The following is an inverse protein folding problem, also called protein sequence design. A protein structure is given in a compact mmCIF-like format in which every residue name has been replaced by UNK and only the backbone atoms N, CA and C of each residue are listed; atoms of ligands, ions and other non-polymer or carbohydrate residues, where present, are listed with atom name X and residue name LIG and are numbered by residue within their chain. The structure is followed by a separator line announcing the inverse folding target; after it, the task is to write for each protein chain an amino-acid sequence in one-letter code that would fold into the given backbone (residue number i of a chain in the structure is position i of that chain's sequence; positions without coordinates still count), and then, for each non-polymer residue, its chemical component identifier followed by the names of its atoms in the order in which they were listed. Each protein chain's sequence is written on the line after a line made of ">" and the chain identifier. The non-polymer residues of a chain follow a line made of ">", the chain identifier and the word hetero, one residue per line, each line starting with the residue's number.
data_IF_030870752851
#
_entry.id   IF_030870752851
#
_cell.length_a   1.000
_cell.length_b   1.000
_cell.length_c   1.000
_cell.angle_alpha   90.00
_cell.angle_beta   90.00
_cell.angle_gamma   90.00
#
_symmetry.space_group_name_H-M   'P 1'
#
loop_
_entity.id
_entity.type
_entity.pdbx_description
1 polymer ?
#
# COMPACT_ATOMS: atom_id res chain seq x y z
N UNK A 1 -14.65 13.29 -7.68
CA UNK A 1 -14.80 11.96 -8.80
C UNK A 1 -13.88 10.37 -7.93
N UNK A 2 -14.51 9.43 -8.11
CA UNK A 2 -14.19 8.10 -7.72
C UNK A 2 -14.03 7.27 -8.68
N UNK A 3 -12.71 6.89 -8.75
CA UNK A 3 -12.72 5.39 -9.52
C UNK A 3 -12.38 4.21 -8.99
N UNK A 4 -13.40 2.98 -9.15
CA UNK A 4 -13.01 2.18 -8.64
C UNK A 4 -13.21 0.96 -9.41
N UNK A 5 -12.02 -0.08 -9.27
CA UNK A 5 -12.21 -1.03 -10.31
C UNK A 5 -11.93 -0.69 -12.17
N UNK A 6 -11.35 0.63 -12.01
CA UNK A 6 -11.17 1.17 -13.80
C UNK A 6 -9.55 1.16 -13.53
N UNK A 7 -8.69 1.13 -14.94
CA UNK A 7 -7.42 1.01 -15.41
C UNK A 7 -7.54 2.75 -15.73
N UNK A 8 -6.40 3.29 -14.56
CA UNK A 8 -5.79 4.45 -14.42
C UNK A 8 -5.09 5.16 -15.46
N UNK A 9 -5.08 4.65 -16.56
CA UNK A 9 -4.56 4.95 -17.80
C UNK A 9 -5.54 5.73 -18.94
N UNK A 10 -6.90 5.37 -18.66
CA UNK A 10 -7.78 5.85 -19.55
C UNK A 10 -7.93 7.38 -19.96
N UNK A 11 -7.97 7.84 -21.08
CA UNK A 11 -7.66 9.03 -21.57
C UNK A 11 -9.04 10.26 -20.42
N UNK A 12 -9.82 9.73 -19.93
CA UNK A 12 -10.68 10.24 -18.80
C UNK A 12 -9.72 10.83 -17.30
N UNK A 13 -9.24 9.87 -17.52
CA UNK A 13 -8.42 10.40 -16.06
C UNK A 13 -6.96 11.45 -16.43
N UNK A 14 -6.54 10.82 -17.60
CA UNK A 14 -5.78 11.81 -18.10
C UNK A 14 -6.09 13.04 -18.25
N UNK A 15 -7.71 13.69 -18.41
CA UNK A 15 -7.90 14.53 -18.91
C UNK A 15 -8.12 15.46 -17.59
N UNK A 16 -8.79 14.30 -16.60
CA UNK A 16 -8.52 15.01 -14.96
C UNK A 16 -7.69 15.80 -14.65
N UNK A 17 -6.45 15.38 -14.85
CA UNK A 17 -5.22 15.47 -14.13
C UNK A 17 -4.81 16.76 -14.87
N UNK A 18 -5.00 16.86 -16.26
CA UNK A 18 -4.30 18.46 -17.13
C UNK A 18 -5.38 19.41 -16.82
N UNK A 19 -6.51 19.08 -15.60
CA UNK A 19 -7.92 19.98 -15.65
C UNK A 19 -7.09 20.15 -14.35
N UNK A 20 -6.41 20.10 -13.58
CA UNK A 20 -5.42 20.55 -12.44
C UNK A 20 -5.89 19.78 -11.48
N UNK A 21 -6.63 18.38 -11.59
CA UNK A 21 -7.24 17.38 -10.56
C UNK A 21 -6.07 16.74 -9.56
N UNK A 22 -6.15 17.08 -8.25
CA UNK A 22 -4.55 16.01 -7.79
C UNK A 22 -5.50 14.59 -7.33
N UNK A 23 -4.84 13.46 -6.99
CA UNK A 23 -5.52 12.11 -6.57
C UNK A 23 -5.64 12.30 -5.02
N UNK A 24 -6.20 12.56 -4.30
CA UNK A 24 -6.39 12.52 -3.13
C UNK A 24 -6.54 11.05 -2.37
N UNK A 25 -6.79 10.09 -3.26
CA UNK A 25 -6.63 8.55 -2.83
C UNK A 25 -6.26 7.98 -3.96
N UNK A 26 -5.20 7.07 -3.22
CA UNK A 26 -4.69 5.69 -4.59
C UNK A 26 -4.48 4.31 -3.74
N UNK A 27 -5.03 3.63 -4.71
CA UNK A 27 -5.16 1.89 -3.93
C UNK A 27 -3.52 1.90 -4.87
N UNK A 28 -2.50 1.01 -3.85
CA UNK A 28 -1.33 0.97 -4.40
C UNK A 28 -1.49 -0.68 -3.97
N UNK A 29 -0.36 -1.30 -4.72
CA UNK A 29 -0.15 -2.93 -4.66
C UNK A 29 1.97 -2.61 -4.35
N UNK A 30 2.36 -3.31 -3.04
CA UNK A 30 3.89 -2.89 -3.10
C UNK A 30 4.35 -4.39 -3.25
N UNK A 31 4.77 -5.06 -4.06
CA UNK A 31 6.11 -5.72 -4.07
C UNK A 31 5.16 -7.85 -4.68
N UNK A 32 3.92 -6.99 -4.98
CA UNK A 32 2.48 -8.30 -4.77
C UNK A 32 2.41 -8.89 -3.81
N UNK A 33 2.82 -8.05 -2.57
CA UNK A 33 2.44 -8.79 -0.92
C UNK A 33 1.46 -7.75 -0.14
N UNK A 34 1.36 -6.81 -0.31
CA UNK A 34 0.58 -5.82 0.36
C UNK A 34 -0.05 -4.87 -0.65
N UNK A 35 -1.18 -4.81 -0.49
CA UNK A 35 -2.42 -3.77 -1.14
C UNK A 35 -2.69 -2.50 -0.09
N UNK A 36 -2.78 -1.35 -0.69
CA UNK A 36 -3.03 -0.47 0.35
C UNK A 36 -3.61 0.74 -0.11
N UNK A 37 -4.36 1.37 0.73
CA UNK A 37 -4.87 3.13 0.24
C UNK A 37 -3.91 3.81 0.90
N UNK A 38 -3.40 4.73 -0.06
CA UNK A 38 -2.52 6.17 0.49
C UNK A 38 -3.59 7.05 0.10
N UNK A 39 -3.70 8.10 1.23
CA UNK A 39 -4.47 9.39 1.44
C UNK A 39 -3.72 10.56 1.18
N UNK A 40 -3.92 11.54 0.67
CA UNK A 40 -3.27 12.86 0.77
C UNK A 40 -1.91 13.36 1.77
N UNK A 41 -3.23 12.92 2.78
CA UNK A 41 -2.05 13.00 4.29
C UNK A 41 -1.24 12.09 4.76
N UNK A 42 -1.03 11.32 3.61
CA UNK A 42 0.22 9.83 4.17
C UNK A 42 -0.35 9.39 4.58
N UNK A 43 -1.87 8.74 5.22
CA UNK A 43 -2.52 7.66 5.77
C UNK A 43 -2.91 6.76 5.22
N UNK A 44 -1.69 5.77 5.37
CA UNK A 44 -1.85 4.26 4.75
C UNK A 44 -3.13 3.80 5.15
N UNK A 45 -4.37 3.47 4.44
CA UNK A 45 -5.43 2.72 5.03
C UNK A 45 -5.37 1.58 4.27
N UNK A 46 -6.56 0.70 4.70
CA UNK A 46 -7.34 -0.55 4.31
C UNK A 46 -5.79 -1.80 3.59
N UNK A 47 -5.31 -1.55 4.67
CA UNK A 47 -3.85 -2.82 4.31
C UNK A 47 -4.66 -4.43 4.02
N UNK A 48 -4.20 -4.84 3.46
CA UNK A 48 -4.37 -6.55 3.08
C UNK A 48 -3.45 -7.13 2.41
N UNK A 49 -2.79 -8.09 3.04
CA UNK A 49 -1.51 -9.07 2.97
C UNK A 49 -2.29 -9.71 1.71
N UNK A 50 -1.92 -10.01 0.46
CA UNK A 50 -1.92 -10.66 -0.73
C UNK A 50 -1.40 -12.51 -0.49
N UNK A 51 -2.51 -12.95 -1.26
CA UNK A 51 -2.14 -14.44 -1.28
C UNK A 51 -0.51 -15.03 -1.36
N UNK A 52 -0.14 -15.95 -0.42
CA UNK A 52 0.96 -16.22 -0.23
C UNK A 52 2.08 -15.73 0.66
N UNK A 53 1.16 -14.46 1.45
CA UNK A 53 2.34 -13.62 2.27
C UNK A 53 2.36 -14.58 3.86
N UNK A 54 1.14 -15.37 4.15
CA UNK A 54 1.29 -16.30 5.21
C UNK A 54 1.19 -17.49 5.30
N UNK A 55 1.51 -17.78 3.94
CA UNK A 55 1.90 -19.57 3.70
C UNK A 55 3.21 -20.42 4.69
N UNK A 56 3.87 -19.21 4.94
CA UNK A 56 5.02 -19.76 5.51
C UNK A 56 5.03 -19.98 6.75
N UNK A 57 3.91 -19.43 7.27
CA UNK A 57 3.49 -19.51 8.96
C UNK A 57 3.77 -20.97 9.26
N UNK A 58 3.28 -22.02 8.71
CA UNK A 58 2.95 -23.73 9.03
C UNK A 58 1.71 -24.27 9.60
N UNK A 59 0.94 -25.16 9.82
CA UNK A 59 -0.18 -25.54 10.27
C UNK A 59 -0.13 -25.88 11.81
N UNK A 60 0.97 -25.12 12.50
CA UNK A 60 0.83 -24.57 13.93
C UNK A 60 -0.25 -24.11 14.49
N UNK A 61 -1.08 -24.47 14.67
CA UNK A 61 -2.73 -24.05 15.45
C UNK A 61 -2.26 -23.83 16.68
N UNK A 62 -1.04 -23.62 17.48
CA UNK A 62 -1.08 -22.94 19.11
C UNK A 62 -0.07 -21.48 18.57
N UNK A 63 0.67 -21.33 17.76
CA UNK A 63 1.91 -20.19 17.69
C UNK A 63 1.25 -19.64 16.10
N UNK A 64 0.30 -19.99 15.61
CA UNK A 64 -0.37 -18.90 14.32
C UNK A 64 -0.69 -17.56 14.58
N UNK A 65 -1.01 -16.87 15.29
CA UNK A 65 -1.02 -15.58 15.58
C UNK A 65 0.35 -14.78 15.67
N UNK A 66 1.09 -15.56 16.39
CA UNK A 66 2.47 -14.63 16.69
C UNK A 66 3.38 -14.77 15.22
N UNK A 67 3.18 -15.79 14.70
CA UNK A 67 3.80 -16.43 13.22
C UNK A 67 3.02 -15.03 11.99
N UNK A 68 1.80 -15.05 12.18
CA UNK A 68 1.28 -13.71 11.41
C UNK A 68 1.91 -12.38 11.75
N UNK A 69 1.57 -12.04 12.70
CA UNK A 69 2.23 -10.98 13.15
C UNK A 69 3.57 -10.44 12.87
N UNK A 70 4.48 -11.46 13.01
CA UNK A 70 6.10 -11.39 12.61
C UNK A 70 5.85 -11.17 11.14
N UNK A 71 5.12 -11.56 10.14
CA UNK A 71 5.20 -11.96 9.37
C UNK A 71 4.34 -10.41 8.66
N UNK A 72 3.69 -10.26 8.81
CA UNK A 72 2.80 -8.95 8.79
C UNK A 72 3.91 -7.90 8.72
N UNK A 73 4.52 -7.75 10.28
CA UNK A 73 5.88 -6.79 10.91
C UNK A 73 6.48 -6.75 10.03
N UNK A 74 6.91 -7.95 9.72
CA UNK A 74 8.48 -8.12 8.98
C UNK A 74 8.23 -7.25 7.22
N UNK A 75 6.85 -7.65 7.06
CA UNK A 75 6.51 -6.86 5.04
C UNK A 75 6.32 -5.40 5.69
N UNK A 76 5.85 -4.71 6.66
CA UNK A 76 5.27 -3.55 6.88
C UNK A 76 6.63 -2.77 7.10
N UNK A 77 7.75 -3.17 8.14
CA UNK A 77 9.44 -3.07 8.08
C UNK A 77 9.96 -2.43 6.81
N UNK A 78 9.26 -3.48 5.82
CA UNK A 78 10.27 -3.15 4.13
C UNK A 78 9.40 -1.94 3.84
N UNK A 79 8.02 -2.07 3.73
CA UNK A 79 7.32 -0.92 2.50
C UNK A 79 7.12 0.66 3.52
N UNK A 80 7.47 0.60 4.52
CA UNK A 80 7.18 1.89 4.84
C UNK A 80 8.60 2.66 4.27
N UNK A 81 9.97 2.13 4.49
CA UNK A 81 11.00 3.02 4.21
C UNK A 81 10.88 3.24 2.61
N UNK A 82 10.37 2.02 2.03
CA UNK A 82 10.67 2.25 0.31
C UNK A 82 9.34 3.01 -0.04
N UNK A 83 7.91 3.20 0.74
CA UNK A 83 6.81 3.91 0.52
C UNK A 83 7.24 5.98 0.48
N UNK A 84 8.46 5.53 1.62
CA UNK A 84 8.65 6.92 1.76
C UNK A 84 9.34 7.53 1.03
N UNK A 85 10.66 6.57 0.94
CA UNK A 85 11.79 7.46 -0.24
C UNK A 85 11.16 7.20 -1.94
N UNK A 86 10.09 6.53 -2.22
CA UNK A 86 9.31 6.68 -3.63
C UNK A 86 8.44 8.46 -3.11
N UNK A 87 7.96 8.83 -2.65
CA UNK A 87 7.99 9.53 -2.04
C UNK A 87 8.68 10.88 -2.60
N UNK A 88 9.38 10.64 -2.41
CA UNK A 88 10.81 12.02 -2.15
C UNK A 88 11.73 12.10 -0.96
N UNK A 89 11.75 10.95 -0.21
CA UNK A 89 12.41 10.96 1.57
C UNK A 89 11.50 11.77 2.32
N UNK A 90 11.64 11.22 3.38
CA UNK A 90 11.39 12.56 4.74
C UNK A 90 12.09 13.72 4.91
N UNK A 91 11.31 14.56 5.87
CA UNK A 91 11.90 15.89 5.74
C UNK A 91 12.61 15.65 6.90
N UNK A 92 13.86 16.40 6.51
CA UNK A 92 14.98 16.66 7.68
C UNK A 92 14.15 17.78 8.80
N UNK A 93 14.16 16.93 9.72
CA UNK A 93 13.99 18.09 10.74
C UNK A 93 15.20 19.09 10.79
N UNK A 94 14.66 20.30 11.01
CA UNK A 94 15.58 21.38 10.90
C UNK A 94 15.82 21.75 12.74
#
# INVERSE_FOLDING_TARGET
>A
MRYSKHPLDIDEIRGHIEAGKVPTKLALTWGDRVSFLLTENLQVKKISFLDGVFDAAGSAQEDGFDADVAIATGELVQLVPELLQALGGEMELA
#
